data_IF_644563623270
#
_entry.id   IF_644563623270
#
_cell.length_a   1.000
_cell.length_b   1.000
_cell.length_c   1.000
_cell.angle_alpha   90.00
_cell.angle_beta   90.00
_cell.angle_gamma   90.00
#
_symmetry.space_group_name_H-M   'P 1'
#
loop_
_entity.id
_entity.type
_entity.pdbx_description
1 polymer ?
#
# COMPACT_ATOMS: atom_id res chain seq x y z
N UNK A 1 -23.99 -8.66 8.40
CA UNK A 1 -22.28 -8.71 8.99
C UNK A 1 -22.38 -7.48 8.77
N UNK A 2 -21.00 -6.84 10.02
CA UNK A 2 -20.92 -5.58 10.36
C UNK A 2 -19.72 -5.71 8.84
N UNK A 3 -19.94 -4.82 8.38
CA UNK A 3 -18.32 -4.29 7.15
C UNK A 3 -16.89 -4.67 7.35
N UNK A 4 -16.90 -4.27 9.05
CA UNK A 4 -15.53 -4.01 9.60
C UNK A 4 -15.05 -5.39 10.06
N UNK A 5 -16.21 -6.72 10.28
CA UNK A 5 -15.54 -8.03 10.25
C UNK A 5 -15.09 -8.56 9.41
N UNK A 6 -16.12 -8.02 7.67
CA UNK A 6 -15.82 -8.64 6.43
C UNK A 6 -14.13 -8.28 6.29
N UNK A 7 -13.85 -6.92 6.48
CA UNK A 7 -12.69 -6.44 6.48
C UNK A 7 -11.26 -6.96 7.48
N UNK A 8 -11.67 -7.32 8.48
CA UNK A 8 -10.99 -8.45 9.38
C UNK A 8 -10.78 -9.32 8.90
N UNK A 9 -11.59 -10.02 8.26
CA UNK A 9 -11.29 -11.54 7.79
C UNK A 9 -10.81 -11.56 6.39
N UNK A 10 -10.86 -10.11 5.70
CA UNK A 10 -9.94 -10.63 4.57
C UNK A 10 -8.43 -10.06 4.66
N UNK A 11 -8.24 -8.94 6.14
CA UNK A 11 -6.79 -8.65 6.77
C UNK A 11 -6.09 -10.15 7.00
N UNK A 12 -6.68 -11.03 7.79
CA UNK A 12 -6.38 -12.43 7.90
C UNK A 12 -6.43 -13.12 7.39
N UNK A 13 -6.24 -12.65 6.04
CA UNK A 13 -5.55 -13.84 4.77
C UNK A 13 -4.33 -13.70 4.39
N UNK A 14 -4.20 -11.99 4.37
CA UNK A 14 -2.17 -12.06 4.37
C UNK A 14 -2.15 -11.89 5.55
N UNK A 15 -0.74 -12.37 5.35
CA UNK A 15 0.38 -12.54 6.61
C UNK A 15 1.04 -10.68 6.83
N UNK A 16 -0.47 -9.94 7.37
CA UNK A 16 -0.01 -8.56 7.56
C UNK A 16 -0.57 -8.14 8.66
N UNK A 17 -0.49 -7.50 9.68
CA UNK A 17 -0.66 -6.79 10.72
C UNK A 17 -1.99 -5.84 10.29
N UNK A 18 -2.87 -5.53 10.88
CA UNK A 18 -4.09 -4.52 10.82
C UNK A 18 -4.17 -3.67 11.88
N UNK A 19 -3.31 -2.39 11.38
CA UNK A 19 -3.22 -1.08 12.57
C UNK A 19 -4.38 -0.75 11.79
N UNK A 20 -5.52 -0.24 13.19
CA UNK A 20 -6.20 1.50 12.84
C UNK A 20 -5.80 2.31 13.33
N UNK A 21 -5.59 3.69 12.96
CA UNK A 21 -5.46 4.81 13.57
C UNK A 21 -5.53 5.85 12.87
N UNK A 22 -6.71 6.70 13.60
CA UNK A 22 -7.80 7.79 13.14
C UNK A 22 -8.87 7.76 12.14
N UNK A 23 -9.84 6.17 12.35
CA UNK A 23 -9.92 5.84 11.56
C UNK A 23 -9.67 5.38 10.10
N UNK A 24 -8.41 5.61 9.57
CA UNK A 24 -7.56 4.59 8.74
C UNK A 24 -6.79 3.49 9.23
N UNK A 25 -7.16 2.29 8.34
CA UNK A 25 -7.03 0.90 8.44
C UNK A 25 -5.60 0.57 7.61
N UNK A 26 -4.75 0.28 7.94
CA UNK A 26 -3.29 -0.08 7.47
C UNK A 26 -2.75 -1.47 7.65
N UNK A 27 -2.60 -1.96 6.01
CA UNK A 27 -2.10 -3.43 5.76
C UNK A 27 -0.68 -3.55 5.36
N UNK A 28 0.31 -3.70 5.94
CA UNK A 28 1.81 -3.83 6.01
C UNK A 28 1.82 -5.27 5.95
N UNK A 29 3.05 -5.62 4.88
CA UNK A 29 3.90 -6.92 5.26
C UNK A 29 4.79 -6.99 4.23
N UNK A 30 5.86 -7.53 4.13
CA UNK A 30 7.03 -7.89 3.79
C UNK A 30 6.72 -8.86 2.25
N UNK A 31 6.60 -8.20 0.95
CA UNK A 31 6.44 -9.35 -0.19
C UNK A 31 7.52 -9.77 -0.93
N UNK A 32 9.19 -8.88 -0.37
CA UNK A 32 10.31 -9.74 -0.75
C UNK A 32 11.52 -9.05 0.14
N UNK A 33 12.58 -9.81 0.23
CA UNK A 33 13.41 -9.15 1.29
C UNK A 33 14.92 -9.54 0.08
N UNK A 34 15.53 -8.81 -0.34
CA UNK A 34 17.23 -8.69 -1.00
C UNK A 34 18.21 -8.29 -0.28
N UNK A 35 19.20 -9.22 -0.13
CA UNK A 35 20.43 -9.11 0.44
C UNK A 35 21.43 -8.52 -0.67
N UNK A 36 21.75 -7.55 -0.41
CA UNK A 36 22.97 -6.74 -0.97
C UNK A 36 24.13 -6.54 -0.01
N UNK A 37 24.92 -7.73 -0.43
CA UNK A 37 26.44 -7.53 0.42
C UNK A 37 26.60 -7.20 1.68
N UNK A 38 26.25 -6.44 2.54
CA UNK A 38 26.15 -6.07 3.70
C UNK A 38 25.02 -5.25 4.42
N UNK A 39 23.77 -4.95 2.90
CA UNK A 39 22.93 -4.53 3.56
C UNK A 39 21.68 -5.65 3.15
N UNK A 40 20.20 -5.53 3.76
CA UNK A 40 19.04 -5.99 3.61
C UNK A 40 18.14 -4.96 2.76
N UNK A 41 17.46 -5.31 1.91
CA UNK A 41 16.45 -4.57 1.55
C UNK A 41 15.07 -5.19 1.40
N UNK A 42 14.37 -4.60 2.02
CA UNK A 42 12.51 -5.01 2.35
C UNK A 42 12.03 -4.47 0.99
N UNK A 43 11.39 -5.10 0.06
CA UNK A 43 9.57 -4.81 -0.40
C UNK A 43 8.66 -4.96 0.53
N UNK A 44 8.01 -3.67 0.79
CA UNK A 44 7.00 -4.16 1.78
C UNK A 44 5.42 -3.58 1.14
N UNK A 45 4.72 -4.66 0.74
CA UNK A 45 3.32 -3.70 0.43
C UNK A 45 2.56 -3.36 1.60
N UNK A 46 2.09 -1.93 1.20
CA UNK A 46 1.39 -1.15 2.19
C UNK A 46 -0.43 -0.82 0.99
N UNK A 47 -1.21 -1.54 2.13
CA UNK A 47 -2.92 -1.16 1.56
C UNK A 47 -2.80 -0.54 2.45
N UNK A 48 -3.99 0.54 2.35
CA UNK A 48 -4.86 1.60 3.34
C UNK A 48 -6.05 1.61 2.78
N UNK A 49 -6.77 1.75 4.06
CA UNK A 49 -8.40 2.08 3.48
C UNK A 49 -9.18 3.02 4.84
N UNK A 50 -10.06 3.78 4.56
CA UNK A 50 -11.40 4.69 4.98
C UNK A 50 -12.51 4.04 4.32
N UNK A 51 -12.94 3.56 5.77
CA UNK A 51 -14.84 3.40 5.85
C UNK A 51 -15.54 4.93 6.14
N UNK A 52 -16.20 5.83 5.21
CA UNK A 52 -17.06 6.88 5.57
C UNK A 52 -18.42 6.17 5.76
N UNK A 53 -19.04 6.11 6.97
CA UNK A 53 -20.26 5.72 7.25
C UNK A 53 -21.23 6.67 6.42
N UNK A 54 -20.84 7.92 6.49
CA UNK A 54 -22.17 9.02 6.14
C UNK A 54 -22.36 9.07 4.83
N UNK A 55 -20.95 8.62 3.63
CA UNK A 55 -21.12 8.73 2.11
C UNK A 55 -21.65 7.45 1.94
N UNK A 56 -21.31 6.21 2.69
CA UNK A 56 -21.28 4.96 2.48
C UNK A 56 -20.42 4.67 1.24
N UNK A 57 -18.84 5.03 1.49
CA UNK A 57 -18.17 5.23 0.60
C UNK A 57 -16.35 4.48 0.89
N UNK A 58 -16.13 3.33 1.00
CA UNK A 58 -15.14 2.81 0.89
C UNK A 58 -13.57 3.57 0.32
N UNK A 59 -12.71 4.57 0.67
CA UNK A 59 -11.90 4.51 -0.04
C UNK A 59 -10.40 3.83 0.36
N UNK A 60 -9.92 3.14 -0.82
CA UNK A 60 -8.64 2.25 -0.97
C UNK A 60 -7.57 2.93 -1.57
N UNK A 61 -6.29 2.29 -0.76
CA UNK A 61 -5.21 2.72 -1.59
C UNK A 61 -4.10 1.62 -1.30
N UNK A 62 -3.27 1.47 -2.31
CA UNK A 62 -2.22 0.58 -2.19
C UNK A 62 -0.82 0.99 -3.10
N UNK A 63 0.09 1.03 -2.44
CA UNK A 63 1.37 0.89 -2.52
C UNK A 63 2.74 0.10 -2.21
N UNK A 64 3.64 -0.16 -3.07
CA UNK A 64 5.26 -0.70 -2.81
C UNK A 64 5.88 0.20 -1.85
N UNK A 65 6.60 -0.24 -1.30
CA UNK A 65 7.54 0.64 -0.40
C UNK A 65 9.17 -0.08 -0.18
N UNK A 66 10.15 0.02 -0.48
CA UNK A 66 11.45 -0.54 -0.32
C UNK A 66 11.79 0.34 0.70
N UNK A 67 12.50 -0.61 2.10
CA UNK A 67 12.91 -0.24 2.77
C UNK A 67 14.36 -0.88 3.10
N UNK A 68 15.06 0.09 3.30
CA UNK A 68 16.88 -0.43 3.02
C UNK A 68 17.13 -0.51 4.83
N UNK A 69 17.94 -0.95 5.42
CA UNK A 69 18.09 -1.21 6.62
C UNK A 69 19.72 -0.73 6.26
N UNK A 70 19.94 0.78 6.65
CA UNK A 70 21.61 0.75 6.22
C UNK A 70 21.60 2.65 6.71
N UNK A 71 22.91 3.31 7.31
CA UNK A 71 22.58 4.06 8.47
C UNK A 71 21.85 5.77 6.97
N UNK A 72 20.89 6.28 7.97
CA UNK A 72 20.38 7.92 7.91
C UNK A 72 21.25 8.42 9.35
N UNK A 73 21.91 8.68 9.05
CA UNK A 73 22.14 9.65 10.01
C UNK A 73 21.34 11.14 9.55
N UNK A 74 20.93 11.73 10.73
CA UNK A 74 20.28 12.82 10.49
C UNK A 74 18.76 13.11 10.08
N UNK A 75 18.47 14.02 11.76
CA UNK A 75 17.24 14.18 12.43
C UNK A 75 16.69 15.03 10.85
N UNK A 76 14.83 14.73 10.95
CA UNK A 76 13.51 15.47 10.34
C UNK A 76 12.77 14.45 9.24
N UNK A 77 11.63 14.36 9.91
CA UNK A 77 10.54 13.77 8.94
C UNK A 77 10.36 13.34 7.58
N UNK A 78 11.64 12.18 7.12
CA UNK A 78 11.63 12.07 5.90
C UNK A 78 12.25 10.53 6.31
N UNK A 79 11.50 9.39 6.71
CA UNK A 79 11.80 8.08 6.54
C UNK A 79 12.48 7.61 5.03
N UNK A 80 13.59 6.88 4.93
CA UNK A 80 14.07 6.70 3.32
C UNK A 80 13.16 5.04 2.90
N UNK A 81 12.61 5.26 2.49
CA UNK A 81 11.41 4.18 1.94
C UNK A 81 11.48 4.90 0.22
N UNK A 82 12.20 4.31 -0.55
CA UNK A 82 12.23 4.74 -2.10
C UNK A 82 12.73 6.26 -2.55
N UNK A 83 14.02 6.19 -2.86
CA UNK A 83 14.03 7.86 -3.16
C UNK A 83 13.28 7.92 -4.02
N UNK A 84 11.70 8.47 -3.74
CA UNK A 84 11.68 10.05 -4.96
C UNK A 84 12.46 10.99 -4.77
N UNK A 85 13.69 10.91 -4.92
CA UNK A 85 14.74 11.71 -5.71
C UNK A 85 13.44 12.63 -6.21
N UNK A 86 13.82 14.16 -6.18
CA UNK A 86 13.24 14.90 -6.51
C UNK A 86 14.07 15.38 -8.05
N UNK A 87 14.64 14.22 -8.93
CA UNK A 87 14.85 13.93 -9.93
C UNK A 87 13.94 14.29 -10.99
N UNK A 88 14.35 15.17 -11.46
CA UNK A 88 13.46 16.09 -12.58
C UNK A 88 13.76 15.04 -13.69
N UNK A 89 12.58 14.11 -13.31
CA UNK A 89 12.02 13.92 -14.95
C UNK A 89 10.66 14.38 -15.24
N UNK A 90 10.79 14.81 -16.28
CA UNK A 90 9.70 16.15 -16.89
C UNK A 90 8.01 15.60 -16.46
N UNK A 91 8.06 16.94 -15.69
CA UNK A 91 6.72 17.17 -15.80
C UNK A 91 5.98 17.37 -16.09
N UNK A 92 5.25 16.24 -17.31
CA UNK A 92 3.92 16.78 -18.43
C UNK A 92 2.76 16.24 -17.56
N UNK A 93 1.77 17.53 -17.44
CA UNK A 93 0.86 17.93 -17.12
C UNK A 93 0.21 16.60 -16.82
N UNK A 94 0.10 16.73 -15.29
CA UNK A 94 -1.21 14.89 -14.47
C UNK A 94 0.13 13.81 -13.11
N UNK A 95 -1.12 14.08 -12.43
CA UNK A 95 -0.27 13.43 -11.04
C UNK A 95 0.09 11.67 -11.78
N UNK A 96 1.20 11.39 -12.39
CA UNK A 96 1.71 9.96 -12.66
C UNK A 96 2.50 9.27 -11.76
N UNK A 97 1.58 8.89 -10.52
CA UNK A 97 1.52 8.13 -9.41
C UNK A 97 1.25 6.84 -10.11
N UNK A 98 1.72 6.05 -10.33
CA UNK A 98 1.55 4.31 -11.34
C UNK A 98 0.99 3.47 -10.17
N UNK A 99 -0.23 3.01 -10.78
CA UNK A 99 -0.95 1.98 -9.85
C UNK A 99 0.28 0.66 -9.82
N UNK A 100 -0.47 -0.09 -8.84
CA UNK A 100 0.24 -1.08 -8.03
C UNK A 100 1.01 -1.90 -9.27
N UNK A 101 0.10 -2.11 -10.32
CA UNK A 101 0.98 -3.17 -11.19
C UNK A 101 1.83 -2.10 -12.19
N UNK A 102 2.00 -0.97 -12.24
CA UNK A 102 3.35 -0.21 -12.58
C UNK A 102 4.52 -0.28 -11.55
N UNK A 103 4.11 -0.42 -10.43
CA UNK A 103 4.96 -0.09 -9.21
C UNK A 103 5.73 -1.80 -9.70
N UNK A 104 5.01 -2.75 -9.00
CA UNK A 104 4.96 -4.53 -9.54
C UNK A 104 5.40 -4.23 -10.65
N UNK A 105 5.47 -3.77 -11.64
CA UNK A 105 6.73 -4.25 -12.83
C UNK A 105 8.04 -3.81 -12.57
N UNK A 106 8.05 -2.35 -12.04
CA UNK A 106 9.50 -1.91 -11.78
C UNK A 106 9.94 -2.55 -10.74
N UNK A 107 9.40 -2.84 -9.83
CA UNK A 107 9.99 -3.95 -8.94
C UNK A 107 10.69 -4.84 -8.96
N UNK A 108 9.87 -5.68 -10.16
CA UNK A 108 10.46 -7.17 -10.51
C UNK A 108 11.18 -6.57 -11.72
N UNK A 109 12.47 -6.05 -11.68
CA UNK A 109 13.47 -5.85 -12.20
C UNK A 109 14.61 -6.58 -10.97
N UNK A 110 14.38 -5.95 -9.88
CA UNK A 110 15.02 -5.62 -8.78
C UNK A 110 14.44 -6.99 -7.55
N UNK A 111 13.25 -7.62 -7.65
CA UNK A 111 13.01 -8.53 -6.28
C UNK A 111 12.13 -9.36 -7.53
N UNK A 112 12.82 -10.87 -7.05
CA UNK A 112 11.71 -12.08 -7.23
C UNK A 112 10.69 -11.92 -6.18
N UNK A 113 9.29 -11.49 -6.47
CA UNK A 113 8.25 -11.75 -6.04
C UNK A 113 7.10 -12.29 -6.76
N UNK A 114 5.97 -13.39 -6.05
CA UNK A 114 5.02 -13.87 -6.54
C UNK A 114 3.51 -13.29 -5.72
N UNK A 115 3.49 -12.34 -4.92
CA UNK A 115 2.06 -12.19 -4.44
C UNK A 115 1.39 -11.11 -5.64
N UNK A 116 -0.16 -11.73 -5.37
CA UNK A 116 -1.13 -11.46 -6.26
C UNK A 116 -1.69 -10.12 -5.44
N UNK A 117 -1.32 -9.15 -5.77
CA UNK A 117 -1.99 -7.98 -4.91
C UNK A 117 -3.52 -7.71 -5.44
N UNK A 118 -4.22 -8.78 -6.23
CA UNK A 118 -5.14 -8.23 -6.62
C UNK A 118 -6.35 -8.56 -6.05
N UNK A 119 -5.50 -10.17 -5.38
CA UNK A 119 -6.54 -10.67 -4.19
C UNK A 119 -7.15 -9.98 -2.77
N UNK A 120 -6.13 -9.06 -2.30
CA UNK A 120 -6.55 -7.83 -1.30
C UNK A 120 -7.42 -6.88 -1.92
N UNK A 121 -6.84 -6.15 -3.00
CA UNK A 121 -7.67 -5.30 -3.53
C UNK A 121 -9.69 -5.99 -4.11
N UNK A 122 -9.69 -7.27 -4.54
CA UNK A 122 -11.21 -7.59 -4.54
C UNK A 122 -12.03 -8.49 -3.24
N UNK A 123 -10.75 -8.84 -2.35
CA UNK A 123 -11.24 -8.72 -1.57
C UNK A 123 -12.33 -7.49 -0.26
N UNK A 124 -11.57 -6.76 -0.25
CA UNK A 124 -11.60 -5.49 0.41
C UNK A 124 -13.27 -4.64 -0.43
N UNK A 125 -12.98 -4.54 -1.94
CA UNK A 125 -13.51 -4.31 -2.88
C UNK A 125 -15.36 -4.97 -2.44
N UNK A 126 -15.28 -6.52 -2.63
CA UNK A 126 -15.88 -7.05 -2.19
C UNK A 126 -17.00 -7.15 -0.60
N UNK A 127 -16.29 -7.02 0.03
CA UNK A 127 -16.37 -6.48 1.27
C UNK A 127 -17.34 -5.36 1.77
N UNK A 128 -16.83 -4.30 0.64
CA UNK A 128 -17.64 -2.99 0.66
C UNK A 128 -19.06 -3.31 0.18
N UNK A 129 -18.47 -3.78 -1.23
CA UNK A 129 -20.20 -3.60 -2.02
C UNK A 129 -21.56 -4.52 -1.21
N UNK A 130 -20.69 -5.64 -0.65
CA UNK A 130 -21.88 -7.10 -0.12
C UNK A 130 -22.57 -5.65 1.21
N UNK A 131 -21.71 -4.85 1.61
CA UNK A 131 -22.26 -3.99 2.45
C UNK A 131 -23.20 -2.95 2.32
N UNK A 132 -23.01 -2.62 0.81
CA UNK A 132 -23.65 -1.57 0.08
C UNK A 132 -22.98 -0.57 0.02
N UNK A 133 -21.27 -0.26 0.00
CA UNK A 133 -20.84 0.87 0.23
C UNK A 133 -20.08 1.08 -1.20
N UNK A 134 -19.44 2.21 -1.77
CA UNK A 134 -19.19 2.62 -2.73
C UNK A 134 -17.57 2.07 -2.82
N UNK A 135 -16.85 1.17 -3.29
CA UNK A 135 -15.45 0.98 -3.66
C UNK A 135 -14.92 2.36 -4.65
N UNK A 136 -13.69 3.06 -4.02
CA UNK A 136 -13.40 4.21 -4.45
C UNK A 136 -11.70 3.69 -4.37
N UNK A 137 -11.18 3.54 -5.79
CA UNK A 137 -9.61 2.88 -6.16
C UNK A 137 -9.02 4.83 -5.94
N UNK A 138 -8.14 4.80 -4.90
CA UNK A 138 -7.43 5.90 -5.28
C UNK A 138 -5.69 6.12 -5.38
N UNK A 139 -4.61 6.05 -6.32
CA UNK A 139 -3.49 5.48 -5.98
C UNK A 139 -2.65 6.41 -5.13
N UNK A 140 -3.40 7.14 -4.29
CA UNK A 140 -2.81 8.10 -3.35
C UNK A 140 -3.35 8.52 -2.02
N UNK A 141 -2.63 8.02 -1.24
CA UNK A 141 -3.18 8.16 0.44
C UNK A 141 -3.47 9.83 0.03
N UNK A 142 -3.62 10.56 -0.33
CA UNK A 142 -3.97 12.32 -0.06
C UNK A 142 -5.38 11.84 0.04
N UNK A 143 -6.06 12.90 0.89
CA UNK A 143 -7.84 12.18 1.39
C UNK A 143 -8.31 10.87 1.86
N UNK A 144 -7.31 10.03 2.28
CA UNK A 144 -7.76 8.74 3.53
C UNK A 144 -7.92 9.70 4.40
#
# INVERSE_FOLDING_TARGET
MALRDDLAACAKRIPADLKEKKGVYTLEFVVAERKAFLSKKKLTYSAKFRIDDDKKELRFTEMLKEASSGMSSGDSDMSPGFGFKKEKYKIGAGPREGSIEEQSTLFGKEYTYSFDFKTVRTCIEHAAVAAGYAFKYQVTSLGL
#
